data_IF_466869115111
#
_entry.id   IF_466869115111
#
_cell.length_a   1.000
_cell.length_b   1.000
_cell.length_c   1.000
_cell.angle_alpha   90.00
_cell.angle_beta   90.00
_cell.angle_gamma   90.00
#
_symmetry.space_group_name_H-M   'P 1'
#
loop_
_entity.id
_entity.type
_entity.pdbx_description
1 polymer ?
#
# COMPACT_ATOMS: atom_id res chain seq x y z
N UNK A 1 -12.65 -0.26 -18.32
CA UNK A 1 -11.61 -0.14 -18.18
C UNK A 1 -11.30 0.46 -18.07
N UNK A 2 -10.50 0.39 -18.00
CA UNK A 2 -10.18 1.14 -17.85
C UNK A 2 -9.03 1.00 -17.45
N UNK A 3 -7.68 1.43 -17.04
CA UNK A 3 -7.41 1.95 -17.50
C UNK A 3 -6.33 1.86 -16.59
N UNK A 4 -5.21 1.08 -16.51
CA UNK A 4 -4.68 1.62 -15.37
C UNK A 4 -3.11 2.29 -15.92
N UNK A 5 -3.16 2.89 -15.46
CA UNK A 5 -2.14 3.31 -15.74
C UNK A 5 -0.74 3.65 -15.49
N UNK A 6 0.40 3.23 -16.09
CA UNK A 6 1.31 2.94 -16.46
C UNK A 6 2.11 3.43 -14.94
N UNK A 7 2.62 2.66 -14.05
CA UNK A 7 3.15 3.44 -13.69
C UNK A 7 4.59 3.35 -13.31
N UNK A 8 4.71 2.68 -14.23
CA UNK A 8 6.40 2.20 -14.51
C UNK A 8 6.94 3.59 -15.15
N UNK A 9 6.39 4.83 -15.02
CA UNK A 9 7.43 5.84 -15.23
C UNK A 9 7.48 6.18 -14.18
N UNK A 10 7.29 5.97 -13.44
CA UNK A 10 7.42 6.36 -12.08
C UNK A 10 8.50 6.22 -11.15
N UNK A 11 8.95 4.88 -11.48
CA UNK A 11 9.46 4.38 -10.79
C UNK A 11 10.82 4.85 -10.41
N UNK A 12 11.21 5.70 -11.40
CA UNK A 12 12.46 5.87 -11.32
C UNK A 12 12.65 7.08 -10.39
N UNK A 13 12.31 7.75 -9.90
CA UNK A 13 12.74 8.06 -8.97
C UNK A 13 12.13 8.23 -7.65
N UNK A 14 11.76 7.21 -7.38
CA UNK A 14 12.41 6.39 -6.19
C UNK A 14 13.26 5.76 -5.92
N UNK A 15 13.92 5.64 -6.95
CA UNK A 15 15.29 5.31 -6.57
C UNK A 15 15.47 5.32 -4.99
N UNK A 16 15.66 6.06 -4.58
CA UNK A 16 16.23 6.42 -3.10
C UNK A 16 15.79 5.84 -1.94
N UNK A 17 15.82 4.83 -2.12
CA UNK A 17 15.07 4.39 -0.82
C UNK A 17 16.29 3.79 -0.20
N UNK A 18 16.34 3.90 1.07
CA UNK A 18 17.30 3.49 1.70
C UNK A 18 17.12 2.44 2.18
N UNK A 19 17.75 1.52 2.48
CA UNK A 19 17.60 0.49 2.84
C UNK A 19 18.06 0.27 4.01
N UNK A 20 18.02 0.43 4.60
CA UNK A 20 17.95 0.29 6.00
C UNK A 20 17.42 -1.28 6.65
N UNK A 21 17.26 -1.76 7.07
CA UNK A 21 17.26 -2.64 7.46
C UNK A 21 16.86 -3.11 8.17
N UNK A 22 16.67 -3.86 8.79
CA UNK A 22 16.54 -4.33 9.77
C UNK A 22 15.37 -4.93 9.94
N UNK A 23 14.86 -5.03 10.50
CA UNK A 23 14.40 -5.95 10.46
C UNK A 23 14.27 -6.67 10.94
N UNK A 24 13.82 -7.13 11.83
CA UNK A 24 13.60 -7.72 12.87
C UNK A 24 12.39 -8.48 12.93
N UNK A 25 11.68 -8.73 13.16
CA UNK A 25 10.58 -9.07 13.41
C UNK A 25 9.72 -9.43 13.73
N UNK A 26 9.34 -9.41 14.67
CA UNK A 26 9.02 -9.80 15.21
C UNK A 26 7.80 -10.70 15.60
N UNK A 27 7.64 -11.11 15.03
CA UNK A 27 6.75 -11.99 15.68
C UNK A 27 5.70 -12.19 16.31
N UNK A 28 4.90 -11.91 16.53
CA UNK A 28 4.08 -11.81 17.53
C UNK A 28 2.70 -11.90 17.01
N UNK A 29 2.49 -12.75 16.81
CA UNK A 29 1.27 -12.08 15.87
C UNK A 29 0.47 -11.50 16.59
N UNK A 30 -0.77 -11.71 16.90
CA UNK A 30 -1.34 -11.12 17.43
C UNK A 30 -1.59 -9.98 17.45
N UNK A 31 -2.54 -9.73 17.13
CA UNK A 31 -3.14 -9.16 16.86
C UNK A 31 -2.91 -7.83 16.50
N UNK A 32 -3.02 -7.43 15.75
CA UNK A 32 -2.46 -6.13 15.10
C UNK A 32 -2.80 -5.29 15.30
N UNK A 33 -3.14 -4.78 15.83
CA UNK A 33 -2.96 -3.34 16.24
C UNK A 33 -2.71 -2.19 15.32
N UNK A 34 -3.37 -1.42 14.69
CA UNK A 34 -2.24 -0.36 14.09
C UNK A 34 -1.30 -0.13 14.61
N UNK A 35 -1.25 0.28 16.27
CA UNK A 35 -0.29 0.84 16.91
C UNK A 35 0.66 0.29 16.44
N UNK A 36 0.90 -1.12 15.95
CA UNK A 36 2.03 -2.01 16.09
C UNK A 36 3.32 -1.29 15.26
N UNK A 37 2.97 -0.45 14.31
CA UNK A 37 4.08 -0.19 13.36
C UNK A 37 3.72 1.45 13.55
N UNK A 38 4.98 1.63 13.39
CA UNK A 38 5.65 3.43 13.39
C UNK A 38 5.46 3.97 12.12
N UNK A 39 4.60 4.99 11.97
CA UNK A 39 4.40 4.78 10.36
C UNK A 39 4.84 5.99 10.18
N UNK A 40 4.96 6.85 11.06
CA UNK A 40 5.72 8.07 11.03
C UNK A 40 6.34 8.41 9.73
N UNK A 41 7.88 8.19 9.85
CA UNK A 41 9.11 8.45 8.99
C UNK A 41 8.39 7.63 7.75
N UNK A 42 7.98 6.83 7.53
CA UNK A 42 7.36 6.50 6.33
C UNK A 42 6.31 7.78 5.34
N UNK A 43 5.20 7.72 5.95
CA UNK A 43 4.52 8.88 5.51
C UNK A 43 5.47 10.46 5.54
N UNK A 44 6.10 10.72 6.59
CA UNK A 44 7.64 11.58 5.64
C UNK A 44 8.03 11.62 4.35
N UNK A 45 8.42 10.04 4.09
CA UNK A 45 9.36 10.00 2.80
C UNK A 45 8.16 9.98 1.82
N UNK A 46 6.83 9.77 2.33
CA UNK A 46 5.95 9.76 1.21
C UNK A 46 5.68 10.98 0.83
N UNK A 47 5.41 12.14 1.69
CA UNK A 47 5.01 13.25 1.53
C UNK A 47 6.51 14.03 0.44
N UNK A 48 7.39 13.44 0.57
CA UNK A 48 8.44 14.35 -0.13
C UNK A 48 8.89 13.92 -1.60
N UNK A 49 7.82 12.59 -2.34
CA UNK A 49 8.20 12.30 -3.48
C UNK A 49 6.44 13.07 -3.82
N UNK A 50 6.89 13.86 -5.00
CA UNK A 50 5.94 14.31 -5.93
C UNK A 50 4.97 13.69 -6.64
N UNK A 51 5.31 12.57 -6.98
CA UNK A 51 4.01 11.23 -7.20
C UNK A 51 3.24 10.80 -6.42
N UNK A 52 3.93 10.42 -5.04
CA UNK A 52 2.97 10.00 -3.95
C UNK A 52 1.91 10.56 -3.56
N UNK A 53 2.52 11.96 -3.18
CA UNK A 53 1.95 12.89 -2.42
C UNK A 53 1.00 13.75 -3.23
N UNK A 54 0.76 13.56 -3.98
CA UNK A 54 -0.49 13.78 -5.37
C UNK A 54 -1.64 13.37 -4.89
N UNK A 55 -1.79 11.96 -4.46
CA UNK A 55 -2.78 11.20 -3.90
C UNK A 55 -3.33 11.33 -2.99
N UNK A 56 -4.76 11.93 -3.18
CA UNK A 56 -5.74 12.01 -1.86
C UNK A 56 -7.39 11.64 -2.27
N UNK A 57 -8.06 11.15 -1.13
CA UNK A 57 -9.22 10.59 -1.60
C UNK A 57 -10.59 11.80 -1.73
N UNK A 58 -11.20 11.21 -2.95
CA UNK A 58 -11.91 12.60 -3.63
C UNK A 58 -13.44 12.32 -2.54
N UNK A 59 -14.14 13.02 -2.84
CA UNK A 59 -15.14 13.35 -1.94
C UNK A 59 -16.18 11.87 -2.08
N UNK A 60 -16.18 11.74 -3.25
CA UNK A 60 -16.78 10.19 -3.72
C UNK A 60 -16.01 9.10 -2.66
N UNK A 61 -15.07 8.81 -2.71
CA UNK A 61 -14.13 8.19 -1.95
C UNK A 61 -14.40 8.01 -0.35
N UNK A 62 -14.71 9.10 -0.16
CA UNK A 62 -14.17 9.33 1.58
C UNK A 62 -16.17 9.10 1.48
N UNK A 63 -17.42 9.08 0.37
CA UNK A 63 -18.78 8.99 0.87
C UNK A 63 -19.03 7.39 1.44
N UNK A 64 -17.90 7.05 -0.15
CA UNK A 64 -17.94 5.35 -0.08
C UNK A 64 -17.02 4.66 1.41
N UNK A 65 -16.31 4.98 2.04
CA UNK A 65 -16.15 4.73 3.03
C UNK A 65 -17.02 5.15 3.98
N UNK A 66 -17.58 6.11 4.35
CA UNK A 66 -18.98 6.38 5.61
C UNK A 66 -19.42 5.52 5.10
N UNK A 67 -19.90 4.93 3.77
CA UNK A 67 -21.15 3.99 3.71
C UNK A 67 -21.08 3.14 4.54
N UNK A 68 -19.99 2.35 3.80
CA UNK A 68 -19.17 0.76 3.85
C UNK A 68 -18.62 0.53 5.48
N UNK A 69 -17.72 1.45 5.61
CA UNK A 69 -17.55 1.78 7.60
C UNK A 69 -16.06 1.21 7.30
N UNK A 70 -15.20 1.58 7.99
CA UNK A 70 -13.88 1.55 8.17
C UNK A 70 -13.25 -0.39 8.55
N UNK A 71 -13.92 -0.97 8.71
CA UNK A 71 -13.94 -2.81 9.16
C UNK A 71 -14.41 -3.20 7.36
N UNK A 72 -15.51 -2.54 6.77
CA UNK A 72 -15.42 -3.16 5.55
C UNK A 72 -14.15 -2.37 4.37
N UNK A 73 -13.96 -1.28 4.87
CA UNK A 73 -12.69 -0.89 3.93
C UNK A 73 -11.45 -1.82 4.15
N UNK A 74 -11.24 -2.26 5.70
CA UNK A 74 -10.27 -3.09 6.13
C UNK A 74 -10.24 -4.59 5.07
N UNK A 75 -11.13 -5.48 5.36
CA UNK A 75 -11.44 -6.26 4.20
C UNK A 75 -11.34 -6.32 3.00
N UNK A 76 -11.79 -5.25 2.24
CA UNK A 76 -11.19 -5.23 1.18
C UNK A 76 -9.88 -5.05 0.74
N UNK A 77 -9.29 -3.75 1.88
CA UNK A 77 -7.73 -4.21 1.09
C UNK A 77 -7.11 -4.85 1.86
N UNK A 78 -7.66 -6.24 2.54
CA UNK A 78 -6.77 -7.41 2.72
C UNK A 78 -7.24 -8.37 2.01
N UNK A 79 -8.37 -8.22 0.97
CA UNK A 79 -8.47 -9.05 0.05
C UNK A 79 -7.47 -8.76 -1.46
N UNK A 80 -7.59 -7.73 -1.45
CA UNK A 80 -6.60 -6.62 -2.70
C UNK A 80 -5.07 -6.74 -2.55
N UNK A 81 -4.81 -7.22 -1.33
CA UNK A 81 -3.20 -7.11 -1.28
C UNK A 81 -3.13 -8.71 -1.07
N UNK A 82 -4.01 -9.88 -0.75
CA UNK A 82 -4.14 -11.24 -0.89
C UNK A 82 -4.31 -11.56 -2.81
N UNK A 83 -5.12 -11.08 -2.98
CA UNK A 83 -5.06 -11.20 -4.53
C UNK A 83 -4.21 -10.87 -5.26
N UNK A 84 -3.73 -9.80 -5.80
CA UNK A 84 -3.20 -8.76 -6.12
C UNK A 84 -1.76 -8.57 -5.89
N UNK A 85 -0.98 -9.12 -4.73
CA UNK A 85 -0.26 -8.14 -4.24
C UNK A 85 1.07 -9.00 -3.20
N UNK A 86 0.05 -10.17 -2.69
CA UNK A 86 0.86 -11.05 -2.22
C UNK A 86 1.55 -12.55 -3.03
N UNK A 87 0.67 -12.71 -4.41
CA UNK A 87 1.55 -13.96 -4.86
C UNK A 87 3.17 -13.91 -5.45
N UNK A 88 3.90 -14.83 -5.26
CA UNK A 88 5.03 -14.75 -5.61
C UNK A 88 5.20 -14.69 -7.13
N UNK A 89 4.06 -14.46 -8.26
CA UNK A 89 4.49 -13.95 -9.56
C UNK A 89 2.76 -13.21 -10.04
N UNK A 90 3.15 -12.29 -10.15
CA UNK A 90 1.62 -11.38 -10.58
C UNK A 90 2.29 -10.81 -12.33
N UNK A 91 1.03 -11.68 -13.03
CA UNK A 91 1.26 -11.13 -14.31
C UNK A 91 1.08 -10.20 -14.96
N UNK A 92 0.70 -9.36 -14.41
CA UNK A 92 0.77 -8.05 -14.69
C UNK A 92 1.62 -6.92 -13.62
N UNK A 93 2.81 -7.35 -13.01
CA UNK A 93 3.34 -6.82 -12.35
C UNK A 93 3.32 -5.03 -12.64
N UNK A 94 3.17 -4.23 -11.92
CA UNK A 94 3.43 -2.90 -12.00
C UNK A 94 2.34 -2.47 -12.15
N UNK A 95 1.31 -3.22 -12.81
CA UNK A 95 0.23 -2.66 -13.41
C UNK A 95 -1.06 -3.15 -13.07
N UNK A 96 -1.50 -3.51 -11.60
CA UNK A 96 -2.11 -4.55 -10.98
C UNK A 96 -3.48 -3.76 -10.19
N UNK A 97 -2.58 -2.50 -10.06
CA UNK A 97 -3.31 -1.69 -9.33
C UNK A 97 -4.03 -0.56 -9.71
N UNK A 98 -5.41 -0.62 -10.11
CA UNK A 98 -5.89 0.62 -11.10
C UNK A 98 -5.54 1.73 -10.05
N UNK A 99 -5.26 3.01 -10.93
CA UNK A 99 -5.36 4.56 -10.42
C UNK A 99 -6.72 4.59 -9.90
N UNK A 100 -7.69 4.49 -10.03
CA UNK A 100 -8.90 4.98 -9.47
C UNK A 100 -9.86 3.54 -9.41
N UNK A 101 -11.14 3.95 -8.73
CA UNK A 101 -12.29 3.49 -8.65
C UNK A 101 -12.44 2.69 -7.19
N UNK A 102 -11.63 2.75 -6.34
CA UNK A 102 -11.81 2.41 -5.03
C UNK A 102 -10.84 3.46 -4.29
N UNK A 103 -11.28 3.43 -2.59
CA UNK A 103 -10.25 4.39 -1.82
C UNK A 103 -9.39 3.66 -1.43
N UNK A 104 -8.97 2.11 -1.78
CA UNK A 104 -7.96 1.04 -1.48
C UNK A 104 -6.34 1.60 -2.27
N UNK A 105 -7.15 1.94 -3.39
CA UNK A 105 -6.31 1.38 -5.12
C UNK A 105 -5.69 3.39 -4.61
N UNK A 106 -6.44 4.23 -4.06
CA UNK A 106 -5.62 5.07 -3.70
C UNK A 106 -4.91 4.79 -3.20
N UNK A 107 -4.77 4.51 -1.98
CA UNK A 107 -3.98 4.41 -0.66
C UNK A 107 -3.11 3.23 -1.31
N UNK A 108 -2.90 2.73 -1.80
CA UNK A 108 -1.70 1.67 -2.41
C UNK A 108 -1.22 2.73 -3.20
N UNK A 109 -1.15 3.19 -4.03
CA UNK A 109 -0.28 4.09 -5.21
C UNK A 109 0.28 5.83 -4.17
N UNK A 110 -0.67 5.61 -3.16
CA UNK A 110 0.17 6.86 -2.07
C UNK A 110 1.08 6.39 -1.30
N UNK A 111 1.07 4.83 -1.20
CA UNK A 111 1.88 4.58 0.23
C UNK A 111 3.17 3.96 -0.72
N UNK A 112 2.89 3.46 -1.60
CA UNK A 112 4.07 2.52 -2.28
C UNK A 112 3.40 1.28 -2.14
N UNK A 113 2.51 1.08 -2.22
CA UNK A 113 1.67 -0.92 -1.87
C UNK A 113 1.41 -1.03 -3.19
N UNK A 114 1.34 -0.64 -4.25
CA UNK A 114 0.72 -1.02 -5.51
C UNK A 114 1.36 -1.65 -6.78
N UNK A 115 2.45 -2.38 -6.20
CA UNK A 115 2.73 -3.28 -7.00
C UNK A 115 4.10 -3.88 -6.07
N UNK A 116 4.62 -4.85 -6.46
CA UNK A 116 6.20 -5.83 -5.63
C UNK A 116 7.03 -5.17 -5.79
N UNK A 117 7.18 -4.24 -7.01
CA UNK A 117 8.30 -3.46 -7.20
C UNK A 117 8.66 -2.05 -6.68
N UNK A 118 7.02 -1.23 -6.46
CA UNK A 118 7.20 -0.36 -4.85
C UNK A 118 7.20 -0.88 -4.11
N UNK A 119 6.27 -2.38 -3.14
CA UNK A 119 6.96 -2.53 -2.07
C UNK A 119 8.14 -3.08 -1.92
N UNK A 120 8.78 -3.70 -2.56
CA UNK A 120 10.22 -3.53 -2.47
C UNK A 120 11.27 -1.60 -2.29
N UNK A 121 10.76 -0.77 -3.12
CA UNK A 121 11.27 0.42 -2.87
C UNK A 121 10.74 0.94 -1.56
N UNK A 122 9.49 0.50 -1.22
CA UNK A 122 9.43 1.53 -0.27
C UNK A 122 9.35 1.11 1.12
N UNK A 123 9.06 -0.40 1.49
CA UNK A 123 9.24 -1.30 2.50
C UNK A 123 9.67 -2.22 2.64
N UNK A 124 10.95 -2.02 1.21
CA UNK A 124 11.96 -3.19 1.70
C UNK A 124 11.52 -4.76 1.85
N UNK A 125 10.13 -4.63 1.36
CA UNK A 125 10.14 -6.31 1.06
C UNK A 125 9.79 -7.14 -0.20
N UNK A 126 10.54 -7.94 0.17
CA UNK A 126 11.27 -8.10 -1.14
C UNK A 126 10.12 -9.11 -2.26
N UNK A 127 10.28 -9.00 -3.57
CA UNK A 127 9.35 -9.63 -4.65
C UNK A 127 9.79 -11.42 -5.26
N UNK A 128 9.22 -11.69 -5.43
CA UNK A 128 9.77 -12.99 -5.99
C UNK A 128 9.33 -14.35 -5.05
N UNK A 129 8.90 -14.19 -4.27
CA UNK A 129 7.97 -15.03 -3.33
C UNK A 129 6.51 -14.33 -2.33
N UNK A 130 5.72 -15.19 -2.29
CA UNK A 130 4.58 -14.84 -1.54
C UNK A 130 5.00 -14.11 -0.61
N UNK A 131 3.97 -12.98 0.01
CA UNK A 131 4.09 -12.07 0.95
C UNK A 131 3.35 -13.00 1.85
N UNK A 132 4.09 -12.67 3.01
CA UNK A 132 3.80 -13.68 4.57
C UNK A 132 2.81 -13.27 5.21
N UNK A 133 1.94 -13.83 5.78
CA UNK A 133 0.79 -13.12 6.59
C UNK A 133 0.94 -11.98 7.37
N UNK A 134 2.43 -11.75 7.78
CA UNK A 134 2.89 -10.69 8.87
C UNK A 134 3.06 -9.40 7.90
N UNK A 135 3.68 -10.01 6.43
CA UNK A 135 3.94 -8.64 5.70
C UNK A 135 2.58 -8.14 5.16
N UNK A 136 1.37 -9.12 4.73
CA UNK A 136 0.24 -8.65 4.53
C UNK A 136 -0.80 -8.08 5.53
N UNK A 137 -0.31 -8.33 6.69
CA UNK A 137 -1.26 -7.35 7.82
C UNK A 137 -0.32 -6.12 7.59
N UNK A 138 1.04 -5.90 7.47
CA UNK A 138 1.78 -4.97 7.32
C UNK A 138 1.44 -3.73 6.41
N UNK A 139 1.00 -4.48 5.01
CA UNK A 139 0.32 -3.58 3.97
C UNK A 139 -0.78 -2.99 4.40
N UNK A 140 -1.81 -3.80 4.73
CA UNK A 140 -3.29 -3.21 5.32
C UNK A 140 -3.28 -2.43 6.13
N UNK A 141 -2.39 -2.48 7.60
CA UNK A 141 -2.11 -1.30 8.22
C UNK A 141 -1.84 0.08 7.86
N UNK A 142 -0.59 -0.10 6.72
CA UNK A 142 -0.15 1.04 5.75
C UNK A 142 -1.67 1.33 5.28
N UNK A 143 -2.08 0.61 4.44
CA UNK A 143 -3.54 1.54 3.64
C UNK A 143 -4.13 1.81 4.85
N UNK A 144 -4.75 1.36 6.10
CA UNK A 144 -5.67 1.96 6.37
C UNK A 144 -4.98 3.20 7.52
N UNK A 145 -3.89 2.99 7.65
CA UNK A 145 -3.65 4.21 8.24
C UNK A 145 -3.61 5.56 7.10
N UNK A 146 -2.92 5.47 5.90
CA UNK A 146 -3.13 6.88 5.17
C UNK A 146 -4.66 7.08 4.89
N UNK A 147 -5.66 5.60 4.58
CA UNK A 147 -6.75 6.49 4.79
C UNK A 147 -7.31 6.81 5.70
N UNK A 148 -7.15 6.58 6.94
CA UNK A 148 -7.80 7.50 8.43
C UNK A 148 -7.26 8.76 7.94
N UNK A 149 -6.23 8.98 7.59
CA UNK A 149 -5.55 10.37 7.53
C UNK A 149 -6.23 11.12 6.39
N UNK A 150 -6.42 10.58 5.88
CA UNK A 150 -7.13 11.16 4.60
C UNK A 150 -8.92 11.49 5.21
N UNK A 151 -9.78 11.05 5.78
CA UNK A 151 -10.87 11.20 5.64
C UNK A 151 -11.18 12.25 6.81
#
# INVERSE_FOLDING_TARGET
MKKYVELSLFSDEELQCAPTSSSNMATDDTMANNEAYDLSGLFERLSKSTFRSRFHLTKKDKEYIAQKGLATIRKHAADFVTTRLAPATIPNDGKQTPMKGHPVFLAQHATGCCCRNCLFKWHHIPAGRPLTPQEQQYVVAVLMAWIEKEI
#
